data_IF_865729601523
#
_entry.id   IF_865729601523
#
_cell.length_a   1.000
_cell.length_b   1.000
_cell.length_c   1.000
_cell.angle_alpha   90.00
_cell.angle_beta   90.00
_cell.angle_gamma   90.00
#
_symmetry.space_group_name_H-M   'P 1'
#
loop_
_entity.id
_entity.type
_entity.pdbx_description
1 polymer ?
#
# COMPACT_ATOMS: atom_id res chain seq x y z
N UNK A 1 12.44 3.58 0.93
CA UNK A 1 11.86 4.45 2.04
C UNK A 1 12.74 5.79 2.12
N UNK A 2 13.43 5.95 2.18
CA UNK A 2 14.30 7.32 2.15
C UNK A 2 13.82 8.12 0.76
N UNK A 3 14.05 7.75 -0.69
CA UNK A 3 13.64 8.47 -1.51
C UNK A 3 12.32 9.03 -1.52
N UNK A 4 11.21 7.55 -1.52
CA UNK A 4 9.50 8.18 -0.55
C UNK A 4 9.26 9.31 0.01
N UNK A 5 10.31 8.67 1.30
CA UNK A 5 10.09 10.16 2.56
C UNK A 5 10.25 11.44 1.75
N UNK A 6 10.89 11.66 0.99
CA UNK A 6 11.57 12.67 0.28
C UNK A 6 10.49 13.58 -1.23
N UNK A 7 9.75 11.99 -1.39
CA UNK A 7 8.69 12.66 -2.70
C UNK A 7 9.13 12.12 -3.58
N UNK A 8 9.60 11.58 -4.04
CA UNK A 8 10.23 10.57 -5.52
C UNK A 8 8.91 9.34 -6.00
N UNK A 9 8.20 10.18 -6.68
CA UNK A 9 7.31 9.68 -7.27
C UNK A 9 7.66 8.45 -8.20
N UNK A 10 8.82 8.14 -8.82
CA UNK A 10 9.39 7.12 -9.41
C UNK A 10 9.85 6.20 -8.51
N UNK A 11 10.23 5.93 -7.15
CA UNK A 11 10.82 5.24 -6.08
C UNK A 11 8.90 4.57 -5.62
N UNK A 12 8.11 5.71 -5.32
CA UNK A 12 6.71 5.01 -5.34
C UNK A 12 5.99 4.03 -6.40
N UNK A 13 6.15 4.83 -7.65
CA UNK A 13 5.31 4.21 -8.90
C UNK A 13 5.88 2.44 -8.70
N UNK A 14 8.02 2.23 -8.41
CA UNK A 14 7.87 0.94 -8.51
C UNK A 14 7.77 0.23 -7.10
N UNK A 15 7.24 1.00 -6.05
CA UNK A 15 6.73 0.55 -4.91
C UNK A 15 5.23 -0.26 -5.39
N UNK A 16 4.74 0.56 -5.79
CA UNK A 16 3.29 0.27 -6.19
C UNK A 16 3.23 -1.14 -7.30
N UNK A 17 4.12 -0.59 -8.36
CA UNK A 17 4.03 -1.93 -9.21
C UNK A 17 4.39 -3.37 -8.87
N UNK A 18 5.58 -3.28 -7.59
CA UNK A 18 6.05 -4.26 -7.31
C UNK A 18 4.62 -4.96 -6.02
N UNK A 19 4.27 -4.28 -5.40
CA UNK A 19 3.29 -4.60 -4.54
C UNK A 19 1.34 -4.88 -4.26
N UNK A 20 1.41 -4.30 -5.16
CA UNK A 20 0.15 -3.93 -5.79
C UNK A 20 -0.93 -5.62 -6.53
N UNK A 21 -0.23 -5.84 -7.16
CA UNK A 21 -0.51 -7.18 -7.80
C UNK A 21 -1.16 -7.76 -6.32
N UNK A 22 0.29 -8.47 -5.18
CA UNK A 22 0.52 -8.76 -4.40
C UNK A 22 -0.69 -8.87 -2.99
N UNK A 23 -1.45 -7.32 -3.28
CA UNK A 23 -2.37 -7.30 -2.22
C UNK A 23 -3.72 -7.00 -2.88
N UNK A 24 -3.78 -6.63 -3.97
CA UNK A 24 -4.92 -7.46 -4.98
C UNK A 24 -5.15 -8.34 -4.44
N UNK A 25 -4.31 -9.71 -5.18
CA UNK A 25 -4.77 -10.96 -5.01
C UNK A 25 -4.88 -11.76 -3.65
N UNK A 26 -4.22 -10.74 -2.61
CA UNK A 26 -4.93 -10.96 -0.89
C UNK A 26 -6.28 -10.55 -0.39
N UNK A 27 -6.41 -9.09 -1.01
CA UNK A 27 -7.80 -8.73 -0.59
C UNK A 27 -8.82 -9.16 -1.23
N UNK A 28 -8.25 -9.19 -2.64
CA UNK A 28 -9.41 -10.00 -3.34
C UNK A 28 -9.73 -11.53 -2.75
N UNK A 29 -8.86 -12.47 -2.30
CA UNK A 29 -9.24 -13.40 -1.66
C UNK A 29 -10.07 -13.41 -0.32
N UNK A 30 -10.42 -12.53 0.27
CA UNK A 30 -11.17 -11.96 1.57
C UNK A 30 -12.64 -11.19 0.85
N UNK A 31 -12.36 -10.56 0.06
CA UNK A 31 -13.33 -9.76 -0.46
C UNK A 31 -14.44 -10.28 -1.88
N UNK A 32 -13.88 -10.71 -2.51
CA UNK A 32 -14.22 -11.59 -3.26
C UNK A 32 -14.73 -10.34 -4.08
N UNK A 33 -14.66 -9.56 -4.54
CA UNK A 33 -15.44 -8.20 -5.51
C UNK A 33 -14.05 -7.46 -6.08
N UNK A 34 -14.13 -7.48 -7.25
CA UNK A 34 -13.19 -6.63 -7.63
C UNK A 34 -13.32 -5.06 -7.62
N UNK A 35 -14.17 -4.35 -7.98
CA UNK A 35 -14.34 -2.88 -7.44
C UNK A 35 -14.16 -3.03 -6.27
N UNK A 36 -13.96 -3.44 -5.24
CA UNK A 36 -14.08 -3.10 -3.63
C UNK A 36 -12.47 -3.43 -3.37
N UNK A 37 -11.87 -5.08 -3.91
CA UNK A 37 -10.30 -4.71 -3.95
C UNK A 37 -9.83 -3.31 -4.72
N UNK A 38 -10.10 -3.09 -5.83
CA UNK A 38 -9.48 -1.92 -6.35
C UNK A 38 -9.71 -0.81 -5.32
N UNK A 39 -10.88 -0.73 -5.29
CA UNK A 39 -10.69 0.97 -4.37
C UNK A 39 -10.20 0.98 -2.75
N UNK A 40 -9.81 -0.70 -2.60
CA UNK A 40 -9.02 -0.82 -0.94
C UNK A 40 -7.31 -0.42 -1.16
N UNK A 41 -7.40 -1.05 -3.05
CA UNK A 41 -5.85 -1.00 -2.78
C UNK A 41 -5.21 0.36 -2.97
N UNK A 42 -6.12 1.31 -3.65
CA UNK A 42 -5.91 2.53 -3.47
C UNK A 42 -6.27 3.48 -2.26
N UNK A 43 -6.78 3.21 -1.59
CA UNK A 43 -7.29 3.61 -0.35
C UNK A 43 -5.48 3.09 0.36
N UNK A 44 -5.45 2.23 0.60
CA UNK A 44 -4.02 2.07 1.03
C UNK A 44 -3.03 2.65 0.63
N UNK A 45 -2.59 2.74 -1.27
CA UNK A 45 -1.53 3.39 -1.55
C UNK A 45 -1.52 5.10 -0.98
N UNK A 46 -2.89 5.99 -1.36
CA UNK A 46 -2.95 7.28 -0.67
C UNK A 46 -2.91 7.07 0.66
N UNK A 47 -2.89 6.24 1.25
CA UNK A 47 -2.82 6.51 2.94
C UNK A 47 -0.76 6.47 2.94
N UNK A 48 -0.56 4.95 2.50
CA UNK A 48 0.84 5.33 2.64
C UNK A 48 1.42 6.51 1.78
N UNK A 49 1.18 6.97 0.39
CA UNK A 49 1.66 8.52 0.32
C UNK A 49 1.64 9.62 0.86
N UNK A 50 0.17 9.91 1.72
CA UNK A 50 -0.04 10.82 2.18
C UNK A 50 0.87 10.96 3.30
N UNK A 51 0.85 9.72 4.35
CA UNK A 51 2.22 9.10 5.55
C UNK A 51 2.98 9.06 5.28
N UNK A 52 3.73 9.12 4.37
CA UNK A 52 5.21 8.66 3.74
C UNK A 52 6.09 9.30 4.58
N UNK A 53 5.84 10.84 5.35
CA UNK A 53 7.06 10.92 6.37
C UNK A 53 6.80 10.80 7.53
N UNK A 54 5.62 10.04 8.26
CA UNK A 54 5.31 9.68 8.77
C UNK A 54 5.77 8.15 9.51
N UNK A 55 5.59 7.39 8.08
CA UNK A 55 6.38 6.08 8.24
C UNK A 55 7.65 5.85 8.90
N UNK A 56 7.61 4.95 10.24
CA UNK A 56 9.00 4.70 10.69
C UNK A 56 9.90 4.02 9.89
N UNK A 57 11.60 4.43 10.04
CA UNK A 57 12.37 3.75 9.03
C UNK A 57 12.65 2.04 9.45
N UNK A 58 12.05 1.56 10.65
CA UNK A 58 12.07 0.15 10.34
C UNK A 58 10.99 -0.10 10.36
N UNK A 59 9.70 0.46 10.18
CA UNK A 59 8.21 0.09 9.46
C UNK A 59 8.43 -0.59 8.10
N UNK A 60 8.89 -1.87 7.47
CA UNK A 60 8.80 -2.54 6.48
C UNK A 60 7.38 -2.22 5.53
N UNK A 61 7.95 -1.57 4.23
CA UNK A 61 6.37 -1.70 3.07
C UNK A 61 5.80 -2.39 3.30
N UNK A 62 5.70 -3.62 3.51
CA UNK A 62 5.30 -4.91 3.73
C UNK A 62 3.95 -5.17 4.84
N UNK A 63 4.91 -4.77 5.75
CA UNK A 63 4.13 -4.44 7.21
C UNK A 63 2.80 -3.19 7.06
N UNK A 64 3.10 -2.28 6.85
CA UNK A 64 2.45 -1.34 7.03
C UNK A 64 1.24 -1.61 5.97
N UNK A 65 1.31 -2.00 4.75
CA UNK A 65 0.15 -2.55 4.05
C UNK A 65 -0.58 -3.50 4.34
N UNK A 66 0.22 -4.58 5.13
CA UNK A 66 -0.54 -5.74 5.74
C UNK A 66 -1.23 -5.07 6.87
N UNK A 67 -1.14 -4.84 7.91
CA UNK A 67 -1.36 -3.26 9.27
C UNK A 67 -3.03 -2.82 8.40
N UNK A 68 -2.83 -2.04 7.25
CA UNK A 68 -3.98 -1.33 7.09
C UNK A 68 -5.21 -2.31 5.89
N UNK A 69 -4.45 -3.15 5.59
CA UNK A 69 -5.42 -4.01 4.83
C UNK A 69 -6.23 -4.55 5.81
N UNK A 70 -5.55 -5.54 6.99
CA UNK A 70 -6.43 -5.97 8.36
C UNK A 70 -7.00 -4.88 8.94
N UNK A 71 -6.88 -3.73 9.04
CA UNK A 71 -8.20 -2.93 9.72
C UNK A 71 -8.65 -2.52 8.95
N UNK A 72 -8.67 -2.91 7.52
CA UNK A 72 -9.82 -1.75 6.71
C UNK A 72 -11.08 -3.38 6.52
N UNK A 73 -10.74 -4.35 6.85
CA UNK A 73 -11.64 -5.74 7.22
C UNK A 73 -11.93 -5.88 7.89
#
# INVERSE_FOLDING_TARGET
MKKIKAGDMLAFDILYKKYSPKIYKFAYSLIKNHEETENIIQEVFLNFWTNRSKIKKNSSVKNYIFTITHNST
#
